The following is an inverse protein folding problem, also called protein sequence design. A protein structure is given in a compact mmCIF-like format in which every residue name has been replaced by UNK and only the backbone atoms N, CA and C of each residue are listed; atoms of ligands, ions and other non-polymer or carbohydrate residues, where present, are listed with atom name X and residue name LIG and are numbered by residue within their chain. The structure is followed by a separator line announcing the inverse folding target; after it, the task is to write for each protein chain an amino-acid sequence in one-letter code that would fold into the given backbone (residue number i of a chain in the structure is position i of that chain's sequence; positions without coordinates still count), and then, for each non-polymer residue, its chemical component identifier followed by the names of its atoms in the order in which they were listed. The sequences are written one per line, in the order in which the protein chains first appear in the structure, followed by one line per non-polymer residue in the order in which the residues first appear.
data_IF_641386231452
#
_entry.id   IF_641386231452
#
_cell.length_a   1.000
_cell.length_b   1.000
_cell.length_c   1.000
_cell.angle_alpha   90.00
_cell.angle_beta   90.00
_cell.angle_gamma   90.00
#
_symmetry.space_group_name_H-M   'P 1'
#
loop_
_entity.id
_entity.type
_entity.pdbx_description
1 polymer ?
#
# COMPACT_ATOMS: atom_id res chain seq x y z
N UNK A 1 -6.46 2.89 16.81
CA UNK A 1 -5.26 2.85 17.73
C UNK A 1 -3.96 3.82 16.74
N UNK A 2 -3.32 4.38 16.86
CA UNK A 2 -2.01 5.14 16.55
C UNK A 2 -1.08 3.87 15.42
N UNK A 3 -0.96 3.82 14.42
CA UNK A 3 0.12 2.47 14.10
C UNK A 3 1.17 2.30 14.53
N UNK A 4 2.29 3.49 15.29
CA UNK A 4 3.09 3.81 15.98
C UNK A 4 2.93 3.79 17.76
N UNK A 5 4.17 3.68 18.69
CA UNK A 5 4.18 4.17 20.29
C UNK A 5 5.26 4.76 19.91
N UNK A 6 5.09 6.26 20.78
CA UNK A 6 5.69 7.19 21.42
C UNK A 6 6.73 6.92 22.44
N UNK A 7 7.84 7.88 22.61
CA UNK A 7 8.91 7.81 23.57
C UNK A 7 9.23 9.16 23.54
N UNK A 8 9.51 9.87 24.34
CA UNK A 8 10.73 10.84 24.53
C UNK A 8 11.51 11.06 25.41
N UNK A 9 13.07 11.35 25.22
CA UNK A 9 13.74 12.14 26.02
C UNK A 9 14.28 12.91 25.45
N UNK A 10 15.24 13.68 26.44
CA UNK A 10 15.60 14.95 26.26
C UNK A 10 15.61 16.03 24.95
N UNK A 11 13.87 16.28 24.57
CA UNK A 11 13.60 17.22 23.76
C UNK A 11 13.82 16.44 22.25
N UNK A 12 14.05 15.06 22.17
CA UNK A 12 13.49 13.70 21.15
C UNK A 12 12.20 13.28 21.46
N UNK A 13 11.39 13.26 20.76
CA UNK A 13 10.40 12.47 20.57
C UNK A 13 10.85 11.11 19.22
N UNK A 14 10.74 9.85 19.76
CA UNK A 14 10.89 8.69 18.95
C UNK A 14 9.78 7.76 18.98
N UNK A 15 9.94 7.83 17.39
CA UNK A 15 7.92 7.03 17.34
C UNK A 15 8.53 6.03 16.85
N UNK A 16 8.12 4.69 17.02
CA UNK A 16 8.13 3.38 16.84
C UNK A 16 7.29 2.63 16.28
N UNK A 17 7.36 2.35 14.55
CA UNK A 17 5.84 1.28 14.50
C UNK A 17 5.36 0.41 15.04
N UNK A 18 4.28 0.15 15.13
CA UNK A 18 3.40 -1.22 15.76
C UNK A 18 3.89 -2.60 14.79
N UNK A 19 4.22 -2.21 13.59
CA UNK A 19 4.30 -3.34 12.70
C UNK A 19 6.08 -3.15 12.02
N UNK A 20 6.04 -4.80 11.74
CA UNK A 20 7.41 -5.20 11.61
C UNK A 20 7.63 -5.02 10.46
N UNK A 21 9.21 -5.02 9.60
CA UNK A 21 8.72 -4.87 8.17
C UNK A 21 9.28 -3.80 7.83
N UNK A 22 9.05 -3.72 6.13
CA UNK A 22 8.99 -2.64 5.68
C UNK A 22 7.53 -1.63 5.67
N UNK A 23 6.67 -2.07 5.65
CA UNK A 23 5.52 -1.46 5.58
C UNK A 23 5.55 -0.28 6.74
N UNK A 24 6.40 -0.50 7.90
CA UNK A 24 6.45 0.40 9.26
C UNK A 24 7.67 1.51 8.27
N UNK A 25 8.20 1.31 7.36
CA UNK A 25 8.87 2.80 6.71
C UNK A 25 7.71 3.63 5.75
N UNK A 26 6.66 3.31 5.41
CA UNK A 26 6.00 4.24 4.68
C UNK A 26 4.78 5.02 5.73
N UNK A 27 5.21 4.99 6.62
CA UNK A 27 3.92 5.83 7.75
C UNK A 27 4.56 7.23 7.67
N UNK A 28 3.68 8.00 7.13
CA UNK A 28 3.81 9.25 6.68
C UNK A 28 4.05 10.10 7.93
N UNK A 29 5.26 10.96 8.53
CA UNK A 29 4.83 12.06 9.74
C UNK A 29 5.18 13.55 8.87
N UNK A 30 4.36 14.01 9.07
CA UNK A 30 4.19 15.43 8.75
C UNK A 30 3.73 16.59 10.50
N UNK A 31 4.64 17.86 9.69
CA UNK A 31 4.59 18.17 11.32
C UNK A 31 3.26 19.57 10.91
N UNK A 32 2.66 19.53 9.90
CA UNK A 32 1.74 20.08 9.41
C UNK A 32 0.32 19.61 9.61
N UNK A 33 -0.97 19.83 10.45
CA UNK A 33 -2.65 19.31 10.07
C UNK A 33 -2.81 19.31 8.86
N UNK A 34 -2.61 19.86 7.64
CA UNK A 34 -2.80 19.33 6.23
C UNK A 34 -1.32 18.86 5.31
N UNK A 35 -0.71 18.17 5.87
CA UNK A 35 1.02 18.14 5.89
C UNK A 35 1.97 19.43 4.79
N UNK A 36 2.40 18.77 3.83
CA UNK A 36 3.36 20.05 3.26
C UNK A 36 2.83 20.73 2.62
N UNK A 37 1.50 20.69 2.11
CA UNK A 37 0.69 21.67 1.07
C UNK A 37 -0.37 22.44 2.10
N UNK A 38 -0.30 22.38 3.35
CA UNK A 38 -1.12 23.19 4.00
C UNK A 38 -0.73 24.42 4.35
N UNK A 39 0.35 24.68 4.20
CA UNK A 39 1.73 26.50 4.54
C UNK A 39 1.13 26.70 5.58
N UNK A 40 1.36 25.19 6.59
CA UNK A 40 1.15 26.21 8.10
C UNK A 40 3.13 26.05 8.66
N UNK A 41 3.11 27.01 9.65
CA UNK A 41 4.25 27.52 10.38
C UNK A 41 4.48 26.94 11.35
N UNK A 42 5.31 26.55 11.94
CA UNK A 42 6.32 26.66 13.06
C UNK A 42 6.30 27.27 13.99
N UNK A 43 5.64 28.01 15.28
CA UNK A 43 5.27 29.31 16.04
C UNK A 43 6.84 29.92 16.19
N UNK A 44 7.16 30.98 15.97
CA UNK A 44 8.72 31.53 16.60
C UNK A 44 9.19 30.78 17.73
N UNK A 45 10.34 30.64 17.53
CA UNK A 45 11.27 29.86 18.72
C UNK A 45 11.13 28.41 18.70
N UNK A 46 10.40 27.68 18.01
CA UNK A 46 10.39 25.99 17.90
C UNK A 46 10.88 25.50 16.68
N UNK A 47 11.63 24.76 16.65
CA UNK A 47 12.41 24.27 15.87
C UNK A 47 11.93 22.54 15.77
N UNK A 48 11.32 21.97 14.86
CA UNK A 48 11.63 20.71 14.73
C UNK A 48 12.43 19.87 13.40
N UNK A 49 12.81 18.82 13.81
CA UNK A 49 13.50 18.49 12.42
C UNK A 49 13.00 16.59 12.69
N UNK A 50 12.68 16.15 11.83
CA UNK A 50 12.20 14.47 11.06
C UNK A 50 13.28 14.18 10.76
N UNK A 51 13.67 12.99 11.42
CA UNK A 51 14.66 12.08 11.05
C UNK A 51 14.23 10.69 10.41
N UNK A 52 14.76 10.17 10.08
CA UNK A 52 14.60 8.57 9.54
C UNK A 52 15.82 7.71 10.52
N UNK A 53 14.80 7.04 11.72
CA UNK A 53 16.15 6.43 12.79
C UNK A 53 16.58 4.99 11.74
N UNK A 54 16.31 3.73 12.54
CA UNK A 54 16.18 2.59 12.35
C UNK A 54 15.41 2.04 11.44
N UNK A 55 15.61 1.89 10.08
CA UNK A 55 14.63 1.34 9.11
C UNK A 55 13.42 0.28 9.41
N UNK A 56 12.74 -0.38 9.06
CA UNK A 56 12.08 -1.26 9.19
C UNK A 56 12.39 -2.50 8.34
N UNK A 57 13.29 -3.67 8.00
CA UNK A 57 13.58 -4.79 7.16
C UNK A 57 12.72 -5.78 7.34
N UNK A 58 12.87 -6.86 6.04
CA UNK A 58 11.88 -7.90 5.72
C UNK A 58 10.87 -7.78 4.98
N UNK A 59 10.07 -8.62 4.31
CA UNK A 59 8.56 -8.97 3.60
C UNK A 59 7.75 -10.03 4.55
N UNK A 60 7.05 -9.86 4.79
CA UNK A 60 5.93 -10.90 5.29
C UNK A 60 5.82 -11.84 4.12
N UNK A 61 5.65 -13.23 4.87
CA UNK A 61 6.10 -14.52 3.89
C UNK A 61 4.28 -15.03 3.76
N UNK A 62 4.26 -14.53 2.80
CA UNK A 62 2.51 -15.13 2.31
C UNK A 62 2.34 -15.80 2.02
N UNK A 63 3.28 -17.37 1.60
CA UNK A 63 2.91 -18.18 0.79
C UNK A 63 1.63 -19.13 1.76
N UNK A 64 1.59 -18.91 3.25
CA UNK A 64 0.14 -19.98 4.02
C UNK A 64 -0.56 -19.52 3.82
N UNK A 65 -0.99 -17.62 3.46
CA UNK A 65 -2.32 -16.78 3.07
C UNK A 65 -2.59 -17.43 1.87
N UNK A 66 -1.73 -17.38 1.23
CA UNK A 66 -2.21 -17.82 -0.68
C UNK A 66 -2.74 -19.33 -0.59
N UNK A 67 -1.95 -20.32 0.25
CA UNK A 67 -2.30 -21.70 0.04
C UNK A 67 -3.82 -21.73 0.63
N UNK A 68 -4.11 -20.98 2.00
CA UNK A 68 -5.29 -21.29 2.62
C UNK A 68 -6.24 -20.15 2.14
N UNK A 69 -6.00 -19.63 0.93
CA UNK A 69 -7.36 -18.88 -0.47
C UNK A 69 -7.97 -20.33 -1.21
N UNK A 70 -7.12 -21.13 -1.20
CA UNK A 70 -7.34 -22.76 -1.86
C UNK A 70 -7.90 -22.21 -3.20
N UNK A 71 -9.33 -23.10 -3.64
CA UNK A 71 -9.69 -22.47 -4.56
C UNK A 71 -11.52 -21.74 -4.83
N UNK A 72 -11.59 -20.79 -3.74
CA UNK A 72 -12.21 -20.06 -3.13
C UNK A 72 -12.14 -19.22 -3.90
N UNK A 73 -13.46 -18.38 -4.63
CA UNK A 73 -13.20 -17.31 -5.69
C UNK A 73 -13.02 -15.69 -4.80
N UNK A 74 -12.41 -14.86 -5.27
CA UNK A 74 -12.16 -13.97 -4.66
C UNK A 74 -11.92 -12.91 -5.88
N UNK A 75 -12.62 -12.07 -6.00
CA UNK A 75 -13.03 -10.96 -6.95
C UNK A 75 -12.18 -9.92 -6.65
N UNK A 76 -11.90 -9.63 -5.74
CA UNK A 76 -11.32 -8.53 -4.96
C UNK A 76 -10.11 -8.72 -3.96
N UNK A 77 -9.15 -8.61 -4.38
CA UNK A 77 -7.91 -8.79 -3.14
C UNK A 77 -7.40 -7.27 -2.76
N UNK A 78 -7.47 -6.97 -1.47
CA UNK A 78 -6.38 -5.63 -0.98
C UNK A 78 -5.07 -6.31 -0.72
N UNK A 79 -4.19 -6.02 -1.32
CA UNK A 79 -2.51 -6.15 -0.70
C UNK A 79 -2.43 -5.03 -0.13
N UNK A 80 -1.83 -5.02 1.33
CA UNK A 80 -1.28 -3.93 1.87
C UNK A 80 0.27 -3.55 1.58
N UNK A 81 1.01 -4.65 1.25
CA UNK A 81 2.31 -5.13 1.39
C UNK A 81 2.68 -4.40 -0.02
N UNK A 82 3.79 -3.76 -0.75
CA UNK A 82 4.28 -3.22 -1.74
C UNK A 82 5.44 -3.67 -2.54
N UNK A 83 6.21 -4.44 -1.23
CA UNK A 83 7.34 -5.04 -1.24
C UNK A 83 7.35 -6.37 -2.74
N UNK A 84 8.49 -6.22 -3.50
CA UNK A 84 8.27 -6.93 -4.43
C UNK A 84 8.52 -8.79 -3.75
N UNK A 85 8.86 -9.21 -3.11
CA UNK A 85 8.80 -10.34 -2.61
C UNK A 85 7.21 -10.84 -2.25
N UNK A 86 6.42 -10.01 -1.74
CA UNK A 86 4.69 -10.24 -1.42
C UNK A 86 4.09 -9.68 -2.63
N UNK A 87 4.36 -8.79 -3.89
CA UNK A 87 3.54 -8.42 -5.04
C UNK A 87 3.92 -9.89 -5.70
N UNK A 88 5.24 -10.32 -5.87
CA UNK A 88 5.61 -11.51 -6.93
C UNK A 88 5.33 -12.96 -6.17
N UNK A 89 4.63 -12.77 -5.20
CA UNK A 89 4.18 -14.06 -5.01
C UNK A 89 2.77 -14.11 -4.99
N UNK A 90 1.99 -12.62 -5.52
CA UNK A 90 0.71 -13.22 -5.90
C UNK A 90 0.93 -12.82 -7.28
N UNK A 91 1.74 -12.13 -7.79
CA UNK A 91 1.94 -12.61 -9.46
C UNK A 91 1.85 -14.09 -10.00
N UNK A 92 2.56 -14.89 -9.06
CA UNK A 92 2.94 -16.05 -9.39
C UNK A 92 1.42 -16.93 -9.28
N UNK A 93 0.33 -16.48 -7.98
CA UNK A 93 -0.67 -17.46 -7.77
C UNK A 93 -1.85 -16.45 -9.21
N UNK A 94 -1.55 -15.46 -9.14
CA UNK A 94 -2.79 -14.83 -10.45
C UNK A 94 -2.35 -14.94 -11.41
N UNK A 95 -1.01 -15.43 -12.13
CA UNK A 95 -1.10 -15.76 -13.36
C UNK A 95 -1.97 -16.70 -13.99
N UNK A 96 -1.85 -16.52 -15.67
CA UNK A 96 -2.40 -17.46 -17.10
C UNK A 96 -2.18 -18.50 -17.17
N UNK A 97 -0.96 -19.20 -16.51
CA UNK A 97 -0.69 -20.48 -17.11
C UNK A 97 -1.06 -21.21 -16.13
N UNK A 98 -0.52 -21.09 -14.77
CA UNK A 98 -0.67 -22.25 -13.89
C UNK A 98 -1.47 -21.70 -12.44
N UNK A 99 -1.63 -20.13 -12.51
CA UNK A 99 -2.39 -19.71 -11.40
C UNK A 99 -4.18 -19.40 -11.35
N UNK A 100 -4.12 -18.62 -10.70
CA UNK A 100 -5.86 -18.84 -10.51
C UNK A 100 -6.58 -18.21 -11.90
N UNK A 101 -6.07 -17.62 -12.73
CA UNK A 101 -6.32 -17.39 -13.95
C UNK A 101 -6.25 -18.09 -15.26
N UNK A 102 -5.95 -19.54 -14.89
CA UNK A 102 -5.54 -20.61 -15.76
C UNK A 102 -6.56 -21.28 -16.00
N UNK A 103 -6.73 -21.62 -17.71
CA UNK A 103 -7.50 -22.67 -17.87
C UNK A 103 -8.10 -23.31 -17.33
N UNK A 104 -7.07 -24.36 -16.17
CA UNK A 104 -7.57 -24.94 -15.33
C UNK A 104 -8.19 -25.51 -13.52
N UNK A 105 -7.87 -23.48 -13.67
CA UNK A 105 -8.68 -23.09 -12.36
C UNK A 105 -9.97 -22.21 -12.59
N UNK A 106 -9.56 -21.43 -13.61
CA UNK A 106 -10.77 -20.28 -13.79
C UNK A 106 -11.24 -19.42 -12.64
N UNK A 107 -10.42 -19.17 -11.52
CA UNK A 107 -10.82 -18.21 -10.39
C UNK A 107 -10.66 -17.16 -10.61
N UNK A 108 -11.23 -16.46 -11.31
CA UNK A 108 -10.84 -14.94 -11.74
C UNK A 108 -10.99 -13.61 -10.40
N UNK A 109 -10.23 -13.02 -10.60
CA UNK A 109 -9.74 -11.66 -9.95
C UNK A 109 -8.89 -11.08 -9.90
N UNK A 110 -8.91 -9.88 -8.95
CA UNK A 110 -7.83 -8.64 -9.71
C UNK A 110 -7.06 -8.42 -8.07
N UNK A 111 -5.77 -8.09 -7.82
CA UNK A 111 -5.08 -7.61 -6.37
C UNK A 111 -5.00 -5.99 -6.88
N UNK A 112 -5.09 -5.69 -5.86
CA UNK A 112 -4.92 -3.84 -5.56
C UNK A 112 -3.71 -3.90 -4.55
N UNK A 113 -3.19 -3.07 -4.93
CA UNK A 113 -2.30 -2.32 -4.13
C UNK A 113 -1.87 -1.04 -4.46
N UNK A 114 -1.07 -0.26 -3.64
CA UNK A 114 -0.65 0.78 -3.40
C UNK A 114 0.79 1.52 -3.38
N UNK A 115 1.54 2.02 -3.56
CA UNK A 115 2.60 2.69 -3.24
C UNK A 115 2.85 4.00 -3.66
N UNK A 116 3.19 4.97 -2.27
CA UNK A 116 4.02 5.95 -2.34
C UNK A 116 5.27 6.45 -2.43
N UNK A 117 5.62 7.48 -3.69
CA UNK A 117 6.88 7.41 -3.66
C UNK A 117 7.44 8.71 -5.32
N UNK A 118 8.26 9.08 -5.38
CA UNK A 118 8.84 10.36 -6.43
C UNK A 118 8.28 9.28 -8.03
N UNK A 119 8.01 9.88 -9.09
CA UNK A 119 7.64 9.49 -10.30
C UNK A 119 8.40 8.63 -10.54
N UNK A 120 9.67 8.31 -10.48
CA UNK A 120 10.97 7.56 -11.38
C UNK A 120 10.20 6.27 -10.32
N UNK A 121 10.28 6.52 -8.74
CA UNK A 121 10.06 5.14 -8.39
C UNK A 121 8.93 4.28 -8.35
N UNK A 122 7.77 5.08 -9.04
CA UNK A 122 6.67 4.65 -9.27
C UNK A 122 6.47 4.10 -10.72
N UNK A 123 7.18 4.55 -11.45
CA UNK A 123 7.54 4.30 -12.97
C UNK A 123 8.52 3.04 -13.08
N UNK A 124 9.46 2.98 -12.26
CA UNK A 124 10.29 1.27 -12.41
C UNK A 124 9.22 -0.20 -11.75
N UNK A 125 8.67 0.99 -10.18
CA UNK A 125 7.51 -0.28 -9.90
C UNK A 125 6.64 -0.97 -11.39
N UNK A 126 6.05 0.17 -11.86
CA UNK A 126 5.01 -0.27 -12.27
C UNK A 126 5.96 -1.59 -13.98
N UNK A 127 6.82 -0.93 -14.50
CA UNK A 127 8.10 -1.85 -15.31
C UNK A 127 8.43 -3.08 -14.56
N UNK A 128 8.74 -3.17 -13.01
CA UNK A 128 8.79 -4.29 -12.57
C UNK A 128 8.27 -5.05 -12.55
N UNK A 129 6.85 -4.58 -12.14
CA UNK A 129 5.47 -5.96 -11.93
C UNK A 129 4.69 -6.22 -13.28
N UNK A 130 4.69 -5.06 -13.95
CA UNK A 130 4.39 -5.42 -15.60
C UNK A 130 2.84 -6.52 -15.46
N UNK A 131 2.13 -6.80 -14.54
CA UNK A 131 1.02 -7.70 -14.22
C UNK A 131 -0.48 -7.27 -14.46
N UNK A 132 -1.23 -7.45 -15.52
CA UNK A 132 -2.82 -7.06 -15.58
C UNK A 132 -3.95 -7.39 -14.57
N UNK A 133 -3.15 -8.19 -13.49
CA UNK A 133 -4.25 -9.34 -12.48
C UNK A 133 -3.58 -8.17 -11.42
N UNK A 134 -2.56 -7.12 -11.30
CA UNK A 134 -2.51 -6.80 -10.13
C UNK A 134 -2.02 -5.30 -10.55
N UNK A 135 -3.22 -4.60 -10.21
CA UNK A 135 -3.14 -2.89 -10.65
C UNK A 135 -2.23 -1.87 -9.24
N UNK A 136 -0.98 -1.63 -9.57
CA UNK A 136 -0.60 -1.03 -8.90
C UNK A 136 -1.22 0.85 -8.85
N UNK A 137 -1.20 1.28 -7.49
CA UNK A 137 -1.66 3.03 -7.41
C UNK A 137 -0.57 3.42 -7.05
N UNK A 138 0.04 4.23 -8.07
CA UNK A 138 1.12 5.31 -7.47
C UNK A 138 0.38 6.47 -7.07
N UNK A 139 1.12 7.06 -5.75
CA UNK A 139 0.33 8.18 -5.13
C UNK A 139 1.86 9.10 -4.97
N UNK A 140 2.05 10.25 -4.88
CA UNK A 140 2.94 10.93 -4.30
C UNK A 140 3.56 10.90 -3.21
N UNK A 141 4.62 10.84 -3.14
CA UNK A 141 5.74 10.61 -1.68
C UNK A 141 5.12 11.78 -0.77
N UNK A 142 4.58 12.51 -0.72
CA UNK A 142 3.98 13.43 0.12
C UNK A 142 3.04 13.31 0.88
N UNK A 143 1.78 12.30 0.30
CA UNK A 143 0.56 11.66 0.70
C UNK A 143 0.93 11.05 2.20
N UNK A 144 0.01 11.89 2.67
CA UNK A 144 -0.61 12.20 4.46
C UNK A 144 -0.96 10.66 4.29
N UNK A 145 -1.59 9.96 3.82
CA UNK A 145 -2.66 8.50 3.79
C UNK A 145 -1.60 7.25 3.32
N UNK A 146 -1.34 6.40 4.49
CA UNK A 146 -0.34 5.14 4.45
C UNK A 146 -0.70 4.48 3.38
N UNK A 147 0.15 3.41 2.40
CA UNK A 147 -0.01 3.22 1.39
C UNK A 147 -0.21 1.81 1.45
N UNK A 148 -1.10 1.56 2.65
CA UNK A 148 -1.86 0.01 3.39
C UNK A 148 -3.35 0.52 3.35
N UNK A 149 -3.91 1.97 3.46
CA UNK A 149 -4.87 2.62 3.74
C UNK A 149 -5.51 2.67 2.24
N UNK A 150 -4.48 3.51 1.28
CA UNK A 150 -4.52 3.99 0.33
C UNK A 150 -5.30 2.55 -0.68
N UNK A 151 -4.31 1.46 -0.03
CA UNK A 151 -4.80 -0.09 -1.49
C UNK A 151 -6.09 -0.35 -0.54
N UNK A 152 -6.79 -0.71 0.66
CA UNK A 152 -7.42 -1.08 1.18
C UNK A 152 -8.28 0.21 0.47
N UNK A 153 -8.89 1.36 0.56
CA UNK A 153 -9.52 2.69 -0.44
C UNK A 153 -9.87 1.99 -1.51
N UNK A 154 -9.20 1.96 -2.14
CA UNK A 154 -8.71 1.68 -3.81
C UNK A 154 -9.72 0.18 -3.90
N UNK A 155 -9.55 -1.22 -3.15
CA UNK A 155 -9.77 -2.09 -3.53
C UNK A 155 -11.65 -2.35 -2.84
N UNK A 156 -11.94 -1.19 -1.82
CA UNK A 156 -13.16 -1.17 -1.49
C UNK A 156 -13.92 -0.36 -2.45
N UNK A 157 -13.31 0.63 -3.24
CA UNK A 157 -13.61 1.52 -3.94
C UNK A 157 -14.23 0.51 -5.46
N UNK A 158 -13.09 -0.13 -6.01
CA UNK A 158 -12.99 -0.96 -7.02
C UNK A 158 -14.11 -2.34 -6.73
N UNK A 159 -14.67 -2.73 -5.73
CA UNK A 159 -15.91 -3.79 -5.56
C UNK A 159 -16.97 -3.08 -5.42
N UNK A 160 -17.54 -1.86 -5.04
CA UNK A 160 -18.35 -1.01 -4.72
C UNK A 160 -18.70 -0.54 -6.33
N UNK A 161 -17.88 -0.17 -7.06
CA UNK A 161 -17.78 0.31 -9.04
C UNK A 161 -18.78 -1.08 -9.67
N UNK A 162 -17.25 -2.27 -9.87
CA UNK A 162 -17.54 -3.46 -10.87
C UNK A 162 -18.82 -3.90 -9.86
N UNK A 163 -19.46 -4.39 -8.73
CA UNK A 163 -20.89 -5.20 -8.41
C UNK A 163 -21.66 -4.00 -8.87
N UNK A 164 -21.78 -2.95 -9.15
CA UNK A 164 -23.25 -2.16 -9.31
C UNK A 164 -22.93 -2.35 -10.69
N UNK A 165 -21.82 -2.03 -11.59
CA UNK A 165 -22.08 -2.22 -12.97
C UNK A 165 -20.10 -2.44 -13.44
N UNK A 166 -20.05 -3.82 -13.84
CA UNK A 166 -19.27 -3.88 -14.44
C UNK A 166 -18.64 -3.22 -15.71
N UNK A 167 -19.32 -2.97 -16.73
CA UNK A 167 -18.98 -2.49 -17.61
C UNK A 167 -18.48 -1.10 -17.84
N UNK A 168 -18.64 -0.18 -16.58
CA UNK A 168 -18.50 1.00 -16.18
C UNK A 168 -17.14 1.37 -15.76
N UNK A 169 -16.33 2.13 -16.33
CA UNK A 169 -15.12 2.09 -15.98
C UNK A 169 -14.81 3.04 -14.53
N UNK A 170 -13.97 2.23 -13.40
CA UNK A 170 -13.48 2.51 -12.39
C UNK A 170 -13.09 4.13 -12.65
N UNK A 171 -13.81 5.45 -11.78
CA UNK A 171 -13.60 6.50 -11.81
C UNK A 171 -12.57 7.16 -10.55
N UNK A 172 -11.75 7.88 -11.17
CA UNK A 172 -11.01 8.34 -10.05
C UNK A 172 -11.75 9.55 -9.37
N UNK A 173 -11.58 8.82 -8.19
CA UNK A 173 -12.17 9.87 -7.06
C UNK A 173 -11.38 10.25 -5.93
N UNK A 174 -11.66 10.88 -5.07
CA UNK A 174 -11.41 11.13 -3.72
C UNK A 174 -11.19 10.00 -3.19
N UNK A 175 -10.08 9.88 -2.47
CA UNK A 175 -9.95 8.42 -1.52
C UNK A 175 -10.11 9.07 -0.47
N UNK A 176 -10.67 9.39 0.11
CA UNK A 176 -11.26 9.63 1.52
C UNK A 176 -10.68 9.03 2.95
#
# INVERSE_FOLDING_TARGET
ALPFTASSSAGVVTLTARHKGLCGNEIPVSLNYYGFGGGEVLPAGVQIAVATGTAGTGAPVLTGAVAAMADEPFDYIGLPFNDTASVNTLVTEMNDTSGRWSYARQLYGHVYTAKAGTLSELVNAGDQFNQQHIPLAGYEKETQTPADELAASRTARAAVFIRNDPARPTQTGELV
#
